data_IF_258929182514
#
_entry.id   IF_258929182514
#
_cell.length_a   1.000
_cell.length_b   1.000
_cell.length_c   1.000
_cell.angle_alpha   90.00
_cell.angle_beta   90.00
_cell.angle_gamma   90.00
#
_symmetry.space_group_name_H-M   'P 1'
#
loop_
_entity.id
_entity.type
_entity.pdbx_description
1 polymer ?
#
# COMPACT_ATOMS: atom_id res chain seq x y z
N UNK A 1 -14.74 14.15 -3.01
CA UNK A 1 -13.31 14.41 -3.30
C UNK A 1 -12.52 13.18 -2.88
N UNK A 2 -11.56 12.14 -3.86
CA UNK A 2 -11.04 11.33 -3.68
C UNK A 2 -10.30 11.68 -2.39
N UNK A 3 -9.75 10.53 -1.56
CA UNK A 3 -8.88 10.24 -0.40
C UNK A 3 -7.66 10.08 -0.72
N UNK A 4 -6.48 11.35 -0.44
CA UNK A 4 -5.38 10.41 -1.29
C UNK A 4 -4.74 10.02 0.38
N UNK A 5 -4.85 8.41 0.65
CA UNK A 5 -4.26 7.26 1.62
C UNK A 5 -3.94 6.49 0.53
N UNK A 6 -2.93 6.06 0.95
CA UNK A 6 -1.68 4.97 1.06
C UNK A 6 -0.83 4.74 1.80
N UNK A 7 -1.33 3.11 1.81
CA UNK A 7 0.09 3.19 3.48
C UNK A 7 1.11 2.23 2.82
N UNK A 8 1.91 1.89 3.05
CA UNK A 8 2.73 0.99 2.97
C UNK A 8 3.28 0.20 4.49
N UNK A 9 3.01 -1.52 4.55
CA UNK A 9 3.66 -1.82 5.59
C UNK A 9 4.61 -3.65 5.02
N UNK A 10 4.89 -3.95 6.17
CA UNK A 10 5.88 -5.07 5.97
C UNK A 10 4.72 -6.10 7.43
N UNK A 11 4.56 -7.31 6.54
CA UNK A 11 3.91 -8.03 7.65
C UNK A 11 5.61 -8.56 7.62
N UNK A 12 5.67 -9.30 8.89
CA UNK A 12 6.97 -9.47 9.36
C UNK A 12 6.67 -10.43 10.89
N UNK A 13 7.76 -11.79 10.62
CA UNK A 13 7.26 -12.86 11.30
C UNK A 13 7.40 -12.37 12.42
N UNK A 14 8.52 -11.79 13.06
CA UNK A 14 9.48 -10.71 14.82
C UNK A 14 8.25 -10.40 15.29
N UNK A 15 7.31 -9.97 14.37
CA UNK A 15 6.17 -9.23 14.99
C UNK A 15 5.06 -9.95 15.80
N UNK A 16 5.06 -11.33 14.92
CA UNK A 16 3.73 -12.30 15.34
C UNK A 16 3.48 -12.28 14.73
N UNK A 17 3.48 -12.00 12.87
CA UNK A 17 2.49 -11.68 11.92
C UNK A 17 2.68 -12.96 11.11
N UNK A 18 1.84 -13.35 10.44
CA UNK A 18 1.54 -13.99 9.63
C UNK A 18 0.89 -13.99 8.11
N UNK A 19 1.45 -13.98 6.98
CA UNK A 19 1.01 -13.79 5.90
C UNK A 19 -0.09 -14.58 5.56
N UNK A 20 -0.55 -15.86 6.23
CA UNK A 20 -1.75 -16.81 5.61
C UNK A 20 -2.52 -15.79 6.17
N UNK A 21 -2.61 -15.42 7.79
CA UNK A 21 -3.53 -14.85 8.36
C UNK A 21 -3.40 -13.23 7.88
N UNK A 22 -2.41 -12.58 7.21
CA UNK A 22 -3.03 -11.39 6.56
C UNK A 22 -3.85 -11.48 5.18
N UNK A 23 -3.64 -12.57 4.31
CA UNK A 23 -4.37 -12.86 3.17
C UNK A 23 -6.06 -13.12 3.95
N UNK A 24 -6.38 -14.70 4.43
CA UNK A 24 -7.46 -14.54 4.78
C UNK A 24 -8.13 -13.55 5.66
N UNK A 25 -7.63 -12.74 6.31
CA UNK A 25 -8.11 -11.21 6.62
C UNK A 25 -8.63 -10.47 5.95
N UNK A 26 -7.86 -9.88 4.52
CA UNK A 26 -8.24 -9.37 3.65
C UNK A 26 -9.34 -9.56 2.53
N UNK A 27 -8.75 -10.87 2.40
CA UNK A 27 -9.97 -11.80 1.40
C UNK A 27 -11.39 -12.58 2.71
N UNK A 28 -11.34 -11.90 3.74
CA UNK A 28 -12.37 -12.37 4.36
C UNK A 28 -12.57 -14.29 4.28
N UNK A 29 -11.91 -15.06 4.45
CA UNK A 29 -11.71 -15.94 4.12
C UNK A 29 -11.12 -16.86 5.47
N UNK A 30 -11.37 -18.63 5.43
CA UNK A 30 -10.78 -19.61 6.24
C UNK A 30 -10.07 -20.36 5.73
N UNK A 31 -8.20 -19.64 5.87
CA UNK A 31 -7.16 -20.37 5.64
C UNK A 31 -7.04 -21.28 6.31
N UNK A 32 -5.81 -22.29 6.20
CA UNK A 32 -5.50 -23.30 7.26
C UNK A 32 -4.05 -22.95 7.01
N UNK A 33 -3.17 -22.19 8.27
CA UNK A 33 -2.18 -22.00 8.15
C UNK A 33 -1.03 -23.46 8.44
N UNK A 34 0.09 -23.70 7.56
CA UNK A 34 0.99 -24.85 7.80
C UNK A 34 1.90 -24.48 8.82
N UNK A 35 2.58 -23.16 8.61
CA UNK A 35 3.61 -22.94 9.35
C UNK A 35 3.12 -22.96 10.99
N UNK A 36 2.15 -22.71 11.68
CA UNK A 36 1.57 -22.39 13.45
C UNK A 36 0.33 -23.33 13.21
N UNK A 37 0.23 -24.40 11.81
CA UNK A 37 -0.97 -25.61 12.39
C UNK A 37 -2.27 -25.37 13.12
N UNK A 38 -2.66 -23.58 12.42
CA UNK A 38 -3.97 -23.35 12.72
C UNK A 38 -4.71 -22.97 11.69
N UNK A 39 -6.14 -22.83 11.64
CA UNK A 39 -7.12 -22.17 10.76
C UNK A 39 -7.31 -20.85 11.35
N UNK A 40 -6.71 -20.25 10.31
CA UNK A 40 -7.33 -18.63 10.13
C UNK A 40 -8.63 -18.05 9.76
N UNK A 41 -9.65 -17.68 10.33
CA UNK A 41 -11.47 -17.56 9.94
C UNK A 41 -11.69 -16.24 10.22
N UNK A 42 -11.86 -15.47 8.88
CA UNK A 42 -12.55 -14.18 8.76
C UNK A 42 -13.64 -14.32 8.13
N UNK A 43 -14.18 -15.01 7.58
CA UNK A 43 -15.42 -15.40 6.99
C UNK A 43 -16.87 -14.55 7.41
N UNK A 44 -16.59 -14.24 8.61
CA UNK A 44 -17.80 -12.80 8.89
C UNK A 44 -17.45 -11.51 8.67
N UNK A 45 -16.53 -10.99 8.04
CA UNK A 45 -16.12 -10.40 6.90
C UNK A 45 -17.32 -9.96 5.89
N UNK A 46 -18.22 -8.65 5.87
CA UNK A 46 -19.23 -8.51 4.66
C UNK A 46 -18.98 -7.35 3.94
N UNK A 47 -17.74 -6.71 4.55
CA UNK A 47 -17.60 -5.44 3.51
C UNK A 47 -16.35 -5.83 2.36
N UNK A 48 -16.06 -7.17 2.12
CA UNK A 48 -14.80 -7.82 0.77
C UNK A 48 -16.30 -8.08 -0.13
N UNK A 49 -15.61 -7.21 -1.02
CA UNK A 49 -16.95 -7.35 -2.37
C UNK A 49 -16.54 -7.08 -3.79
N UNK A 50 -14.66 -7.75 -3.63
CA UNK A 50 -14.04 -8.47 -4.55
C UNK A 50 -12.73 -8.68 -3.80
N UNK A 51 -12.00 -9.75 -4.53
CA UNK A 51 -10.44 -10.40 -4.34
C UNK A 51 -10.16 -10.77 -5.77
N UNK A 52 -8.76 -11.17 -5.77
CA UNK A 52 -7.98 -11.79 -6.91
C UNK A 52 -6.72 -12.02 -6.37
N UNK A 53 -6.14 -12.84 -7.00
CA UNK A 53 -4.73 -13.32 -7.59
C UNK A 53 -4.19 -13.22 -8.48
N UNK A 54 -3.38 -12.04 -8.65
CA UNK A 54 -2.64 -11.72 -9.87
C UNK A 54 -0.95 -12.44 -10.02
N UNK A 55 -0.40 -13.14 -11.14
CA UNK A 55 0.55 -13.84 -10.93
C UNK A 55 1.30 -13.41 -12.28
N UNK A 56 2.98 -13.52 -11.90
CA UNK A 56 3.66 -13.41 -13.01
C UNK A 56 3.61 -14.36 -13.54
N UNK A 57 4.04 -14.45 -15.45
CA UNK A 57 4.25 -15.17 -15.83
C UNK A 57 4.49 -16.82 -15.75
N UNK A 58 5.50 -16.58 -14.77
CA UNK A 58 6.59 -17.79 -14.53
C UNK A 58 6.36 -18.38 -13.23
N UNK A 59 5.22 -17.39 -12.51
CA UNK A 59 4.38 -17.91 -11.28
C UNK A 59 4.12 -19.72 -11.40
N UNK A 60 3.83 -20.87 -10.32
CA UNK A 60 3.27 -22.01 -10.50
C UNK A 60 1.90 -21.37 -10.51
N UNK A 61 0.99 -22.26 -11.37
CA UNK A 61 -0.47 -21.78 -11.38
C UNK A 61 -1.20 -22.05 -10.17
N UNK A 62 -0.79 -22.56 -9.30
CA UNK A 62 -1.41 -23.27 -8.08
C UNK A 62 -1.22 -22.30 -7.37
N UNK A 63 -0.50 -20.92 -7.27
CA UNK A 63 -0.37 -20.13 -6.67
C UNK A 63 -1.48 -19.10 -6.56
N UNK A 64 -2.66 -19.45 -8.02
CA UNK A 64 -3.88 -18.70 -7.85
C UNK A 64 -4.64 -19.43 -7.00
N UNK A 65 -4.48 -20.31 -5.91
CA UNK A 65 -4.94 -20.28 -4.38
C UNK A 65 -4.41 -19.74 -3.46
N UNK A 66 -5.01 -18.93 -2.78
CA UNK A 66 -4.66 -18.18 -2.02
C UNK A 66 -3.87 -19.26 -0.25
N UNK A 67 -4.57 -19.73 0.14
CA UNK A 67 -3.98 -20.86 0.36
C UNK A 67 -2.67 -21.60 0.14
N UNK A 68 -2.41 -22.20 -1.18
CA UNK A 68 -1.22 -22.51 -1.47
C UNK A 68 -0.28 -21.49 -1.77
N UNK A 69 -0.36 -19.95 -2.06
CA UNK A 69 0.66 -19.17 -2.60
C UNK A 69 1.08 -18.45 -1.33
N UNK A 70 0.07 -18.86 -0.40
CA UNK A 70 1.22 -17.48 1.12
C UNK A 70 1.55 -18.66 2.31
N UNK A 71 0.98 -20.27 2.25
CA UNK A 71 1.59 -21.07 2.79
C UNK A 71 3.24 -21.27 1.97
N UNK A 72 3.19 -21.57 0.81
CA UNK A 72 4.27 -21.27 0.09
C UNK A 72 5.71 -20.50 0.41
N UNK A 73 4.70 -18.88 0.39
CA UNK A 73 6.03 -17.92 1.20
C UNK A 73 6.32 -18.24 2.50
N UNK A 74 5.34 -18.72 3.47
CA UNK A 74 5.66 -18.99 4.94
C UNK A 74 6.99 -19.97 4.76
N UNK A 75 6.46 -21.23 4.02
CA UNK A 75 7.64 -22.34 4.06
C UNK A 75 8.71 -21.74 3.91
N UNK A 76 9.22 -21.21 2.54
CA UNK A 76 10.34 -20.48 2.04
C UNK A 76 10.82 -19.19 3.10
N UNK A 77 10.41 -18.74 3.66
CA UNK A 77 10.60 -17.91 4.77
C UNK A 77 10.85 -17.86 5.96
N UNK A 78 12.50 -19.08 6.60
CA UNK A 78 12.09 -19.87 7.86
C UNK A 78 12.87 -18.87 8.90
N UNK A 79 13.26 -17.68 8.59
CA UNK A 79 14.10 -16.65 9.94
C UNK A 79 12.96 -16.28 10.84
N UNK A 80 13.23 -16.37 11.51
CA UNK A 80 12.58 -15.71 12.82
C UNK A 80 12.12 -14.32 12.74
N UNK A 81 13.16 -13.80 11.79
CA UNK A 81 12.88 -12.51 11.14
C UNK A 81 12.54 -11.84 9.67
N UNK A 82 11.61 -12.94 8.97
CA UNK A 82 11.63 -12.47 7.73
C UNK A 82 10.91 -12.02 7.59
N UNK A 83 10.40 -10.88 6.83
CA UNK A 83 9.00 -10.67 6.04
C UNK A 83 8.81 -11.38 5.16
N UNK A 84 7.62 -11.34 4.73
CA UNK A 84 6.53 -12.52 4.77
C UNK A 84 5.87 -11.82 3.34
N UNK A 85 4.92 -10.30 4.09
CA UNK A 85 4.58 -9.57 2.56
C UNK A 85 5.00 -8.33 2.64
N UNK A 86 5.31 -7.64 1.73
CA UNK A 86 4.67 -6.09 1.17
C UNK A 86 3.26 -5.89 1.35
N UNK A 87 2.26 -5.34 2.24
CA UNK A 87 0.95 -4.73 2.25
C UNK A 87 0.84 -3.10 1.71
N UNK A 88 0.09 -3.15 0.81
CA UNK A 88 -0.57 -1.90 0.89
C UNK A 88 -2.35 -1.96 1.55
N UNK A 89 -2.41 -0.79 1.94
CA UNK A 89 -4.12 -0.02 1.71
C UNK A 89 -4.06 0.94 1.55
N UNK A 90 -5.04 1.30 0.54
CA UNK A 90 -5.06 2.32 -0.20
C UNK A 90 -6.45 3.07 -0.50
N UNK A 91 -7.05 4.27 -0.26
CA UNK A 91 -8.39 4.65 -0.52
C UNK A 91 -8.43 4.31 -1.66
N UNK A 92 -10.21 4.20 -2.44
CA UNK A 92 -10.30 3.78 -3.71
C UNK A 92 -11.63 5.20 -3.66
N UNK A 93 -11.66 6.20 -5.15
CA UNK A 93 -12.45 6.93 -5.63
C UNK A 93 -13.90 6.63 -5.16
N UNK A 94 -14.88 6.92 -4.62
CA UNK A 94 -15.94 6.67 -4.14
C UNK A 94 -16.98 7.55 -5.74
N UNK A 95 -16.14 8.38 -6.45
CA UNK A 95 -17.26 9.03 -7.74
C UNK A 95 -16.66 7.99 -8.91
N UNK A 96 -15.50 6.47 -8.70
CA UNK A 96 -15.77 6.02 -9.96
C UNK A 96 -16.66 5.11 -9.57
N UNK A 97 -17.76 4.13 -10.69
CA UNK A 97 -18.53 3.18 -10.50
C UNK A 97 -17.95 2.16 -9.77
N UNK A 98 -18.79 1.33 -8.31
CA UNK A 98 -18.01 -0.12 -7.78
C UNK A 98 -17.32 -0.86 -8.99
N UNK A 99 -18.35 -1.24 -10.10
CA UNK A 99 -18.01 -2.15 -11.30
C UNK A 99 -17.19 -1.88 -12.38
N UNK A 100 -16.53 -0.56 -11.70
CA UNK A 100 -14.98 -0.05 -12.81
C UNK A 100 -14.11 -0.53 -11.93
N UNK A 101 -13.93 -0.57 -10.33
CA UNK A 101 -13.06 -0.55 -9.22
C UNK A 101 -11.91 -1.56 -9.72
N UNK A 102 -12.84 -2.60 -9.61
CA UNK A 102 -11.74 -4.37 -9.94
C UNK A 102 -10.83 -3.82 -11.57
N UNK A 103 -11.31 -3.06 -12.20
CA UNK A 103 -10.39 -2.97 -13.23
C UNK A 103 -9.57 -2.44 -13.15
N UNK A 104 -9.73 -1.23 -12.76
CA UNK A 104 -8.41 -0.12 -12.10
C UNK A 104 -7.45 -0.81 -11.47
N UNK A 105 -8.01 -1.43 -10.17
CA UNK A 105 -7.32 -2.23 -9.03
C UNK A 105 -6.14 -3.44 -10.27
N UNK A 106 -6.45 -3.76 -11.15
CA UNK A 106 -5.62 -4.61 -12.35
C UNK A 106 -4.89 -4.41 -13.10
N UNK A 107 -4.91 -3.20 -13.41
CA UNK A 107 -4.06 -2.08 -14.27
C UNK A 107 -3.47 -1.83 -13.21
N UNK A 108 -3.56 -1.11 -12.48
CA UNK A 108 -2.89 -0.84 -11.44
C UNK A 108 -1.36 -2.12 -11.24
N UNK A 109 -2.32 -2.85 -10.71
CA UNK A 109 -1.66 -4.03 -10.00
C UNK A 109 -0.38 -4.96 -10.94
N UNK A 110 -0.57 -4.92 -12.46
CA UNK A 110 -0.51 -5.23 -13.84
C UNK A 110 0.52 -4.48 -13.95
N UNK A 111 0.66 -3.39 -14.00
CA UNK A 111 2.01 -2.54 -14.29
C UNK A 111 3.01 -2.49 -13.18
N UNK A 112 2.77 -2.17 -12.06
CA UNK A 112 3.38 -2.04 -11.10
C UNK A 112 4.01 -3.19 -10.30
N UNK A 113 3.47 -4.23 -10.34
CA UNK A 113 3.42 -5.33 -9.34
C UNK A 113 3.94 -6.37 -10.16
N UNK A 114 2.68 -7.39 -11.29
CA UNK A 114 3.29 -8.38 -11.62
C UNK A 114 4.01 -8.15 -13.18
N UNK A 115 4.22 -7.61 -13.52
CA UNK A 115 4.88 -7.20 -14.92
C UNK A 115 6.46 -6.84 -14.20
N UNK A 116 6.59 -6.89 -13.48
CA UNK A 116 8.11 -6.90 -12.07
C UNK A 116 7.88 -7.89 -11.51
N UNK A 117 7.57 -8.73 -12.30
CA UNK A 117 7.70 -10.77 -11.05
C UNK A 117 6.87 -11.03 -9.41
N UNK A 118 6.70 -9.93 -9.27
CA UNK A 118 5.52 -10.24 -7.71
C UNK A 118 4.36 -10.96 -8.45
N UNK A 119 3.64 -11.52 -7.39
CA UNK A 119 2.34 -12.17 -7.44
C UNK A 119 1.69 -11.11 -6.49
N UNK A 120 0.48 -10.63 -6.98
CA UNK A 120 -0.15 -9.86 -6.35
C UNK A 120 -1.72 -10.43 -5.69
N UNK A 121 -1.73 -10.30 -4.70
CA UNK A 121 -2.99 -10.63 -3.79
C UNK A 121 -3.80 -9.72 -3.64
N UNK A 122 -5.02 -9.71 -4.00
CA UNK A 122 -6.00 -7.61 -3.69
C UNK A 122 -6.87 -8.03 -3.57
N UNK A 123 -7.80 -7.38 -2.49
CA UNK A 123 -9.34 -7.37 -1.66
C UNK A 123 -9.74 -6.29 -1.98
N UNK A 124 -10.72 -5.67 -2.76
CA UNK A 124 -11.80 -4.20 -2.53
C UNK A 124 -12.56 -4.62 -1.43
N UNK A 125 -12.63 -3.37 -0.53
CA UNK A 125 -13.48 -3.77 0.61
C UNK A 125 -14.37 -2.19 0.29
N UNK A 126 -15.83 -2.22 0.64
CA UNK A 126 -16.55 -1.37 0.79
C UNK A 126 -18.12 -1.75 2.57
N UNK A 127 -16.98 -0.93 3.43
CA UNK A 127 -17.88 -0.73 4.56
C UNK A 127 -18.72 -0.38 4.62
N UNK A 128 -20.05 -0.95 5.00
CA UNK A 128 -21.44 -0.65 5.58
C UNK A 128 -21.62 0.86 6.15
N UNK A 129 -22.07 2.51 5.77
CA UNK A 129 -22.10 3.16 6.69
C UNK A 129 -22.31 3.21 8.17
N UNK A 130 -21.45 4.18 8.98
CA UNK A 130 -21.40 5.31 8.49
C UNK A 130 -19.94 5.27 7.96
N UNK A 131 -19.03 4.00 7.92
CA UNK A 131 -18.21 3.37 7.57
C UNK A 131 -17.69 4.09 6.23
N UNK A 132 -18.48 3.50 5.05
CA UNK A 132 -18.51 3.85 3.47
C UNK A 132 -17.20 4.60 2.96
N UNK A 133 -16.21 3.96 3.28
CA UNK A 133 -14.87 4.09 2.98
C UNK A 133 -13.85 3.13 2.31
N UNK A 134 -14.17 3.01 0.66
CA UNK A 134 -14.17 2.07 -0.20
C UNK A 134 -12.54 2.17 -0.93
N UNK A 135 -12.01 1.10 -0.13
CA UNK A 135 -10.54 1.08 -0.20
C UNK A 135 -10.05 -0.65 -0.38
N UNK A 136 -8.48 -0.78 -1.02
CA UNK A 136 -8.22 -1.78 -1.45
C UNK A 136 -7.21 -2.25 -0.55
N UNK A 137 -7.06 -3.65 -0.23
CA UNK A 137 -6.11 -4.07 0.33
C UNK A 137 -4.80 -4.47 -0.79
N UNK A 138 -3.72 -4.71 -0.52
CA UNK A 138 -3.12 -5.48 -1.20
C UNK A 138 -1.68 -6.45 -0.52
N UNK A 139 -1.82 -7.46 -1.14
CA UNK A 139 -0.61 -8.06 -0.24
C UNK A 139 0.57 -8.39 -1.41
N UNK A 140 2.04 -8.15 -1.51
CA UNK A 140 3.17 -8.96 -2.72
C UNK A 140 3.86 -9.58 -1.64
N UNK A 141 4.31 -10.52 -2.79
CA UNK A 141 5.33 -11.61 -2.48
C UNK A 141 6.86 -10.52 -2.28
N UNK A 142 7.71 -11.00 -1.84
CA UNK A 142 9.05 -10.42 -1.69
C UNK A 142 10.07 -11.11 -2.28
N UNK A 143 9.69 -12.43 -2.76
CA UNK A 143 10.72 -13.14 -3.50
C UNK A 143 10.43 -13.12 -5.03
N UNK A 144 11.33 -13.05 -5.75
CA UNK A 144 10.76 -13.28 -7.65
C UNK A 144 10.65 -15.16 -7.85
N UNK A 145 10.40 -15.50 -8.92
CA UNK A 145 10.16 -16.83 -9.02
C UNK A 145 10.65 -16.59 -10.42
N UNK A 146 11.53 -17.99 -10.29
CA UNK A 146 12.87 -17.97 -11.81
C UNK A 146 11.60 -18.74 -13.13
N UNK A 147 12.54 -19.05 -13.86
CA UNK A 147 11.65 -19.70 -14.85
C UNK A 147 10.81 -20.72 -14.50
N UNK A 148 11.54 -21.79 -13.36
CA UNK A 148 11.03 -22.86 -13.40
C UNK A 148 9.87 -23.56 -12.37
N UNK A 149 9.39 -21.60 -12.13
CA UNK A 149 8.54 -22.13 -11.09
C UNK A 149 8.55 -22.18 -9.74
N UNK A 150 10.00 -21.88 -9.38
CA UNK A 150 10.76 -21.84 -7.63
C UNK A 150 11.34 -20.17 -7.54
N UNK A 151 10.84 -19.73 -5.81
CA UNK A 151 11.19 -18.79 -5.07
C UNK A 151 12.78 -18.37 -5.35
N UNK A 152 13.07 -17.34 -6.00
CA UNK A 152 14.49 -16.97 -5.92
C UNK A 152 15.16 -16.20 -4.36
N UNK A 153 16.56 -16.65 -4.02
CA UNK A 153 16.89 -15.73 -2.92
C UNK A 153 16.58 -14.67 -2.89
N UNK A 154 16.09 -13.58 -1.36
CA UNK A 154 16.00 -12.21 -1.41
C UNK A 154 17.25 -11.92 -1.97
N UNK A 155 19.01 -12.46 -1.74
CA UNK A 155 19.96 -12.10 -1.89
C UNK A 155 20.80 -13.16 -2.31
N UNK A 156 21.71 -12.31 -3.06
CA UNK A 156 23.09 -13.69 -3.30
C UNK A 156 24.61 -13.00 -3.01
N UNK A 157 24.93 -13.87 -2.57
CA UNK A 157 26.89 -13.62 -2.52
C UNK A 157 27.29 -13.43 -3.80
N UNK A 158 27.93 -12.42 -3.43
CA UNK A 158 28.85 -11.54 -4.81
C UNK A 158 29.93 -11.61 -4.30
N UNK A 159 31.07 -11.95 -4.99
CA UNK A 159 32.58 -11.57 -4.61
C UNK A 159 33.61 -10.57 -5.16
N UNK A 160 34.18 -9.91 -4.18
CA UNK A 160 34.77 -8.79 -5.01
C UNK A 160 35.79 -9.23 -5.90
N UNK A 161 35.81 -8.74 -6.86
CA UNK A 161 36.95 -8.39 -8.26
C UNK A 161 37.79 -8.01 -7.58
N UNK A 162 39.43 -7.85 -8.13
CA UNK A 162 40.40 -7.02 -8.43
C UNK A 162 40.32 -6.01 -10.09
N UNK A 163 41.50 -5.45 -10.76
CA UNK A 163 41.16 -4.91 -11.64
C UNK A 163 41.42 -6.03 -12.80
N UNK A 164 42.12 -6.79 -12.24
CA UNK A 164 42.53 -8.13 -13.11
C UNK A 164 41.07 -9.37 -13.45
N UNK A 165 40.03 -8.81 -12.80
CA UNK A 165 38.63 -10.38 -12.38
C UNK A 165 39.53 -10.91 -11.78
N UNK A 166 40.30 -10.95 -10.60
CA UNK A 166 40.18 -12.14 -9.53
C UNK A 166 39.60 -11.90 -8.74
N UNK A 167 39.07 -12.62 -7.59
CA UNK A 167 38.99 -12.94 -6.26
C UNK A 167 39.88 -12.28 -5.02
N UNK A 168 38.98 -10.35 -4.54
CA UNK A 168 40.34 -10.44 -3.86
C UNK A 168 40.33 -11.49 -2.37
N UNK A 169 41.59 -11.48 -2.13
CA UNK A 169 41.50 -11.98 -0.63
C UNK A 169 41.88 -11.33 0.50
N UNK A 170 41.36 -11.37 1.38
CA UNK A 170 41.44 -10.31 2.83
C UNK A 170 42.60 -10.50 3.56
N UNK A 171 42.90 -10.03 4.58
CA UNK A 171 44.02 -10.83 5.39
C UNK A 171 43.89 -11.99 6.10
N UNK A 172 42.40 -12.25 6.47
CA UNK A 172 42.03 -13.47 7.36
C UNK A 172 41.98 -14.80 6.51
N UNK A 173 42.68 -14.90 5.03
CA UNK A 173 42.27 -15.81 4.12
C UNK A 173 41.18 -15.89 3.51
N UNK A 174 40.07 -14.75 3.86
CA UNK A 174 38.63 -15.27 3.42
C UNK A 174 38.80 -14.35 1.74
N UNK A 175 37.71 -15.09 1.41
CA UNK A 175 37.29 -13.89 0.00
C UNK A 175 36.68 -12.71 0.26
N UNK A 176 36.87 -11.61 -0.06
CA UNK A 176 36.39 -10.22 0.12
C UNK A 176 34.88 -10.88 -0.61
N UNK A 177 33.77 -9.91 -0.18
CA UNK A 177 32.40 -10.60 -0.66
C UNK A 177 30.96 -9.52 0.15
N UNK A 178 30.27 -9.34 -1.11
CA UNK A 178 29.52 -8.29 -0.59
C UNK A 178 27.83 -9.29 -0.81
N UNK A 179 26.84 -8.83 -0.20
CA UNK A 179 25.59 -9.70 -0.33
C UNK A 179 24.94 -8.20 -1.43
N UNK A 180 24.09 -8.54 -2.86
CA UNK A 180 23.28 -8.17 -3.43
C UNK A 180 22.07 -8.40 -3.49
N UNK A 181 21.22 -7.98 -3.46
CA UNK A 181 19.80 -8.09 -3.77
C UNK A 181 19.60 -8.46 -4.83
N UNK A 182 18.67 -9.83 -4.75
CA UNK A 182 18.39 -10.59 -5.95
C UNK A 182 17.50 -9.23 -6.94
N UNK A 183 16.72 -9.00 -6.32
CA UNK A 183 15.34 -7.69 -6.87
C UNK A 183 15.58 -6.30 -6.43
N UNK A 184 15.56 -5.04 -6.88
CA UNK A 184 15.23 -4.15 -6.25
C UNK A 184 14.26 -3.34 -5.25
N UNK A 185 13.08 -4.31 -5.09
CA UNK A 185 11.77 -4.10 -4.66
C UNK A 185 12.08 -3.56 -3.28
N UNK A 186 13.11 -3.47 -2.59
CA UNK A 186 13.35 -3.15 -1.13
C UNK A 186 13.42 -1.15 -1.61
N UNK A 187 14.04 -1.03 -2.53
CA UNK A 187 14.53 0.58 -2.77
C UNK A 187 13.36 1.53 -1.89
N UNK A 188 13.92 2.10 -1.74
CA UNK A 188 13.08 3.58 -1.01
C UNK A 188 12.33 3.92 -2.49
N UNK A 189 13.12 4.31 -3.40
CA UNK A 189 12.14 5.12 -4.47
C UNK A 189 10.91 4.31 -4.80
N UNK A 190 10.72 3.23 -5.06
CA UNK A 190 9.51 2.54 -5.02
C UNK A 190 8.45 2.79 -4.40
N UNK A 191 8.45 3.65 -3.79
CA UNK A 191 7.58 4.07 -2.38
C UNK A 191 6.83 5.19 -2.87
N UNK A 192 7.32 6.40 -3.56
CA UNK A 192 6.57 7.18 -4.24
C UNK A 192 6.73 7.04 -5.80
N UNK A 193 6.67 5.66 -6.69
CA UNK A 193 6.74 5.52 -7.71
C UNK A 193 5.37 4.57 -7.68
N UNK A 194 5.05 4.09 -6.89
CA UNK A 194 3.82 3.47 -6.46
C UNK A 194 2.90 3.74 -5.82
N UNK A 195 2.86 5.20 -5.21
CA UNK A 195 2.14 6.42 -4.97
C UNK A 195 1.90 6.70 -5.82
N UNK A 196 2.87 7.51 -6.98
CA UNK A 196 2.00 7.80 -8.20
C UNK A 196 1.50 7.18 -9.33
N UNK A 197 1.90 5.76 -8.96
CA UNK A 197 1.28 5.40 -10.58
C UNK A 197 0.01 4.88 -9.83
N UNK A 198 -0.44 4.96 -8.40
CA UNK A 198 -1.75 4.76 -7.76
C UNK A 198 -2.39 6.33 -8.02
N UNK A 199 -1.59 7.32 -8.54
CA UNK A 199 -2.22 8.42 -8.56
C UNK A 199 -2.91 8.50 -9.88
N UNK A 200 -2.27 8.43 -10.99
CA UNK A 200 -2.60 8.61 -12.08
C UNK A 200 -3.41 7.23 -12.37
N UNK A 201 -3.20 6.01 -12.23
CA UNK A 201 -4.46 5.08 -12.39
C UNK A 201 -5.63 5.49 -11.67
N UNK A 202 -6.12 6.08 -10.81
CA UNK A 202 -7.22 6.84 -10.08
C UNK A 202 -7.52 8.08 -11.03
N UNK A 203 -6.94 9.19 -11.59
CA UNK A 203 -6.67 10.01 -12.40
C UNK A 203 -7.98 9.75 -13.84
N UNK A 204 -6.98 9.01 -14.20
CA UNK A 204 -7.53 8.28 -15.41
C UNK A 204 -9.08 7.60 -15.10
N UNK A 205 -9.42 6.80 -13.99
CA UNK A 205 -10.50 6.70 -14.00
C UNK A 205 -11.90 7.53 -13.53
N UNK A 206 -11.31 8.37 -12.72
CA UNK A 206 -12.20 9.66 -12.34
C UNK A 206 -12.50 10.29 -13.70
N UNK A 207 -11.92 10.38 -14.97
CA UNK A 207 -11.71 11.12 -15.61
C UNK A 207 -12.47 10.19 -16.93
N UNK A 208 -12.62 8.72 -17.18
CA UNK A 208 -13.77 8.00 -17.58
C UNK A 208 -14.65 8.17 -16.81
N UNK A 209 -15.12 8.25 -15.51
CA UNK A 209 -16.55 8.46 -14.66
C UNK A 209 -17.30 9.90 -14.91
N UNK A 210 -16.14 10.81 -15.85
CA UNK A 210 -17.19 11.86 -16.20
C UNK A 210 -16.98 13.06 -14.87
N UNK A 211 -16.01 12.35 -13.69
CA UNK A 211 -15.69 13.23 -12.27
C UNK A 211 -14.85 14.26 -12.96
N UNK A 212 -15.24 16.01 -12.03
CA UNK A 212 -14.11 16.83 -12.49
C UNK A 212 -13.35 16.79 -11.24
N UNK A 213 -13.29 15.50 -10.00
CA UNK A 213 -12.36 15.99 -9.47
C UNK A 213 -10.54 15.51 -9.44
N UNK A 214 -10.33 15.53 -8.73
CA UNK A 214 -8.44 15.10 -9.20
C UNK A 214 -8.22 15.13 -7.82
N UNK A 215 -7.00 13.39 -7.95
CA UNK A 215 -6.11 13.49 -6.61
C UNK A 215 -4.86 13.65 -6.84
N UNK A 216 -4.19 13.95 -5.79
CA UNK A 216 -3.03 14.62 -6.20
C UNK A 216 -2.19 13.79 -4.60
N UNK A 217 -0.85 13.18 -4.79
CA UNK A 217 -0.84 12.09 -3.76
C UNK A 217 0.86 12.58 -3.14
N UNK A 218 1.34 13.79 -3.75
CA UNK A 218 2.16 14.29 -3.01
C UNK A 218 1.84 15.44 -1.91
N UNK A 219 3.27 15.39 -0.97
CA UNK A 219 2.68 16.28 0.36
C UNK A 219 2.42 17.51 -0.23
N UNK A 220 1.68 18.30 0.65
CA UNK A 220 0.95 19.34 0.48
C UNK A 220 1.88 20.77 0.63
N UNK A 221 3.25 20.47 1.04
CA UNK A 221 4.62 21.16 0.37
C UNK A 221 5.09 21.33 -0.80
N UNK A 222 5.07 19.97 -1.53
CA UNK A 222 5.48 19.53 -3.12
C UNK A 222 4.00 20.11 -3.90
N UNK A 223 3.14 20.03 -3.27
CA UNK A 223 2.12 20.76 -4.00
C UNK A 223 2.03 22.07 -4.34
N UNK A 224 2.97 22.88 -3.31
CA UNK A 224 3.31 24.69 -3.08
C UNK A 224 1.55 24.82 -2.25
N UNK A 225 1.25 23.96 -1.07
CA UNK A 225 0.23 24.29 -0.57
C UNK A 225 0.63 24.87 1.17
N UNK A 226 0.40 25.99 1.22
CA UNK A 226 0.87 26.38 2.64
C UNK A 226 -0.23 25.58 3.52
N UNK A 227 -0.47 24.39 3.83
CA UNK A 227 -1.13 23.81 4.63
C UNK A 227 -0.94 22.66 5.58
N UNK A 228 -1.13 22.69 6.56
CA UNK A 228 -0.60 21.87 8.36
C UNK A 228 -1.47 20.43 7.65
N UNK A 229 -0.84 19.16 7.65
CA UNK A 229 -1.26 17.95 7.51
C UNK A 229 -2.12 17.64 8.74
N UNK A 230 -2.65 17.17 9.01
CA UNK A 230 -3.35 16.15 9.85
C UNK A 230 -2.67 15.03 10.32
N UNK A 231 -2.89 14.85 11.62
CA UNK A 231 -2.45 13.19 11.88
C UNK A 231 -3.36 12.58 12.24
N UNK A 232 -2.74 11.14 11.69
CA UNK A 232 -3.71 9.80 11.50
C UNK A 232 -3.96 9.21 12.59
N UNK A 233 -5.53 9.46 13.39
CA UNK A 233 -5.84 8.93 13.86
C UNK A 233 -5.60 7.42 14.53
N UNK A 234 -5.77 6.70 13.34
CA UNK A 234 -5.96 5.19 14.08
C UNK A 234 -7.32 4.81 14.52
N UNK A 235 -7.28 3.12 14.11
CA UNK A 235 -8.82 2.85 14.57
C UNK A 235 -9.48 3.38 15.86
N UNK A 236 -8.37 2.88 17.22
CA UNK A 236 -9.22 2.90 18.21
C UNK A 236 -9.35 4.25 18.53
N UNK A 237 -8.39 5.53 18.26
CA UNK A 237 -8.90 6.88 18.02
C UNK A 237 -9.97 6.95 17.67
N UNK A 238 -10.37 6.95 16.31
CA UNK A 238 -11.42 7.35 15.70
C UNK A 238 -12.81 6.32 16.15
N UNK A 239 -12.46 5.91 16.80
CA UNK A 239 -13.97 5.19 17.33
C UNK A 239 -13.84 5.55 18.91
N UNK A 240 -13.09 6.47 19.21
CA UNK A 240 -13.20 7.35 20.87
C UNK A 240 -14.18 8.28 20.22
N UNK A 241 -13.62 9.21 18.99
CA UNK A 241 -14.29 10.32 19.13
C UNK A 241 -15.21 10.58 17.93
N UNK A 242 -15.38 8.88 17.72
CA UNK A 242 -17.09 8.83 16.81
C UNK A 242 -18.18 8.42 17.77
N UNK A 243 -17.33 8.13 19.01
CA UNK A 243 -18.66 8.10 20.00
C UNK A 243 -18.37 9.34 21.20
N UNK A 244 -17.79 10.79 20.32
CA UNK A 244 -18.13 12.04 21.09
C UNK A 244 -16.52 12.19 22.24
N UNK A 245 -15.76 11.12 22.60
CA UNK A 245 -14.82 11.45 23.35
C UNK A 245 -13.58 11.92 23.21
N UNK A 246 -14.02 12.61 23.77
CA UNK A 246 -12.22 13.89 22.80
C UNK A 246 -10.79 13.11 23.33
N UNK A 247 -10.39 13.48 22.26
CA UNK A 247 -8.81 12.71 22.32
C UNK A 247 -7.72 13.85 22.16
N UNK A 248 -6.20 13.11 22.80
CA UNK A 248 -5.19 14.75 22.09
C UNK A 248 -5.09 14.95 20.72
N UNK A 249 -5.45 13.25 20.19
CA UNK A 249 -5.01 13.67 18.76
C UNK A 249 -6.29 13.96 17.87
N UNK A 250 -7.28 14.04 18.32
CA UNK A 250 -8.32 14.31 17.81
C UNK A 250 -8.46 16.44 17.90
N UNK A 251 -8.35 16.46 19.32
CA UNK A 251 -8.06 18.06 19.41
C UNK A 251 -6.93 18.67 18.65
N UNK A 252 -5.42 18.06 18.93
CA UNK A 252 -4.69 18.64 17.81
C UNK A 252 -5.30 18.49 16.14
N UNK A 253 -5.69 17.35 15.94
CA UNK A 253 -7.08 17.72 14.60
C UNK A 253 -7.72 18.62 14.70
N UNK A 254 -8.28 19.10 15.09
CA UNK A 254 -9.30 20.30 15.06
C UNK A 254 -8.61 21.72 15.40
N UNK A 255 -7.48 21.64 16.26
CA UNK A 255 -6.95 22.94 16.16
C UNK A 255 -5.79 23.04 14.79
N UNK A 256 -5.69 22.17 14.25
CA UNK A 256 -4.69 22.02 12.80
C UNK A 256 -5.52 22.48 11.80
N UNK A 257 -7.24 21.92 11.98
CA UNK A 257 -8.18 22.25 10.46
C UNK A 257 -8.18 24.13 11.08
N UNK A 258 -8.34 24.17 12.81
CA UNK A 258 -8.88 25.58 12.74
C UNK A 258 -7.74 26.68 12.12
N UNK A 259 -6.71 26.42 12.39
CA UNK A 259 -5.57 27.03 11.93
C UNK A 259 -5.26 26.98 10.37
N UNK A 260 -5.91 26.14 9.67
CA UNK A 260 -5.77 26.18 8.19
C UNK A 260 -6.30 27.04 7.57
N UNK A 261 -7.88 27.36 8.42
CA UNK A 261 -8.60 27.78 7.90
C UNK A 261 -8.63 29.38 8.41
N UNK A 262 -7.93 30.16 9.24
CA UNK A 262 -7.50 31.20 9.56
C UNK A 262 -6.28 31.15 8.49
N UNK A 263 -5.80 30.68 7.94
CA UNK A 263 -3.88 31.23 6.88
C UNK A 263 -4.86 31.32 5.62
N UNK A 264 -6.08 30.50 5.19
CA UNK A 264 -6.56 30.43 4.16
C UNK A 264 -7.39 31.45 3.98
N UNK A 265 -8.27 31.82 5.26
CA UNK A 265 -8.68 33.16 4.85
C UNK A 265 -7.85 34.54 4.89
N UNK A 266 -7.01 34.25 5.38
CA UNK A 266 -6.52 35.46 5.21
C UNK A 266 -5.52 35.44 4.29
N UNK A 267 -4.61 34.32 3.83
CA UNK A 267 -4.72 34.78 1.99
C UNK A 267 -5.43 35.39 1.32
N UNK A 268 -6.89 34.60 1.30
CA UNK A 268 -7.85 34.99 0.39
C UNK A 268 -8.44 36.64 0.59
N UNK A 269 -7.89 37.01 2.01
CA UNK A 269 -8.10 38.51 1.89
C UNK A 269 -6.97 39.46 1.04
N UNK A 270 -5.98 38.37 0.92
CA UNK A 270 -4.76 39.08 0.69
C UNK A 270 -4.81 39.43 -0.62
N UNK A 271 -5.69 38.69 -1.21
CA UNK A 271 -5.34 37.68 -2.70
C UNK A 271 -6.67 39.08 -3.51
N UNK A 272 -8.11 38.50 -2.68
CA UNK A 272 -9.04 39.81 -2.99
C UNK A 272 -9.02 41.25 -1.46
N UNK A 273 -8.40 42.06 -1.69
CA UNK A 273 -9.06 43.15 -1.04
C UNK A 273 -10.55 43.41 -1.03
N UNK A 274 -11.15 44.31 0.21
CA UNK A 274 -12.19 44.60 -0.10
C UNK A 274 -13.48 45.38 -1.34
N UNK A 275 -12.32 45.95 -1.65
CA UNK A 275 -12.18 46.58 -2.93
C UNK A 275 -12.65 46.02 -4.38
N UNK A 276 -12.33 44.56 -4.11
CA UNK A 276 -12.27 43.80 -5.27
C UNK A 276 -13.58 42.61 -5.02
N UNK A 277 -14.10 42.84 -3.73
CA UNK A 277 -15.34 41.63 -3.35
C UNK A 277 -16.46 42.35 -4.41
N UNK A 278 -16.91 43.70 -4.79
CA UNK A 278 -17.96 44.14 -5.97
C UNK A 278 -18.64 43.22 -6.64
N UNK A 279 -17.38 42.78 -7.31
CA UNK A 279 -17.63 41.76 -8.51
C UNK A 279 -18.27 39.96 -8.35
N UNK A 280 -17.98 39.82 -7.34
CA UNK A 280 -18.33 38.38 -6.84
C UNK A 280 -19.26 38.58 -5.69
N UNK A 281 -21.04 38.59 -6.22
CA UNK A 281 -22.12 38.20 -5.31
C UNK A 281 -21.97 36.84 -4.58
N UNK A 282 -21.94 36.66 -3.34
CA UNK A 282 -22.36 35.26 -2.80
C UNK A 282 -23.35 34.41 -3.17
N UNK A 283 -23.25 33.07 -3.89
CA UNK A 283 -23.32 32.09 -4.19
C UNK A 283 -24.01 31.23 -2.54
#
# INVERSE_FOLDING_TARGET
>A
MPVPHFNIKITQRSKGKSAVAGAAYQAGEKLFSEYDQKTKNYTCKKEVVYTEIMLPPNAPPEYADRAALWNSVEEIEKQWNSQLARRFVAALPREVPMELLPQMVKEYCEEHFVSKGMCCDFAIHDPDPPGHNPHCHFMLTMRAIDENGKWLPKSRKVYDLDENGERIKLPSGRWKSHKEDTVDWNEQYHAEEWRHGWEVVQNKYLELAGSPERIDMRSYERQGLDIIPTVHMGTAVSALERKGIATNIGNLNRDIKAANRMMNAMLLKKLFPASARKFFPAR
#
